data_IF_756249969586
#
_entry.id   IF_756249969586
#
_cell.length_a   1.000
_cell.length_b   1.000
_cell.length_c   1.000
_cell.angle_alpha   90.00
_cell.angle_beta   90.00
_cell.angle_gamma   90.00
#
_symmetry.space_group_name_H-M   'P 1'
#
loop_
_entity.id
_entity.type
_entity.pdbx_description
1 polymer ?
#
# COMPACT_ATOMS: atom_id res chain seq x y z
N UNK A 1 -4.21 -2.62 -5.66
CA UNK A 1 -3.82 -3.06 -4.63
C UNK A 1 -2.45 -3.87 -4.69
N UNK A 2 -2.82 -5.47 -4.77
CA UNK A 2 -2.13 -6.51 -4.92
C UNK A 2 -1.33 -6.67 -5.38
N UNK A 3 -1.48 -7.02 -6.75
CA UNK A 3 -0.41 -6.39 -7.91
C UNK A 3 0.53 -5.19 -8.05
N UNK A 4 0.09 -3.95 -7.64
CA UNK A 4 0.95 -3.07 -6.91
C UNK A 4 1.90 -3.41 -6.34
N UNK A 5 1.61 -4.12 -5.42
CA UNK A 5 2.13 -4.65 -3.45
C UNK A 5 3.35 -5.94 -4.41
N UNK A 6 3.11 -6.94 -5.33
CA UNK A 6 3.74 -7.82 -5.71
C UNK A 6 4.63 -7.62 -6.90
N UNK A 7 4.50 -5.70 -7.44
CA UNK A 7 5.33 -5.03 -8.07
C UNK A 7 6.48 -4.51 -7.40
N UNK A 8 6.51 -3.84 -6.25
CA UNK A 8 7.38 -3.91 -4.55
C UNK A 8 7.94 -5.09 -4.84
N UNK A 9 7.83 -6.09 -4.65
CA UNK A 9 8.58 -7.61 -4.44
C UNK A 9 9.21 -7.74 -5.18
N UNK A 10 8.91 -8.12 -6.57
CA UNK A 10 9.23 -8.03 -7.71
C UNK A 10 9.90 -6.93 -8.42
N UNK A 11 10.38 -5.88 -7.49
CA UNK A 11 11.09 -4.64 -8.07
C UNK A 11 11.09 -4.20 -9.55
N UNK A 12 9.36 -4.14 -9.88
CA UNK A 12 8.94 -3.85 -11.35
C UNK A 12 8.34 -2.61 -11.06
N UNK A 13 9.35 -1.30 -11.19
CA UNK A 13 9.22 -0.32 -11.07
C UNK A 13 8.08 0.39 -12.51
N UNK A 14 8.24 -0.28 -13.20
CA UNK A 14 7.72 0.35 -14.61
C UNK A 14 5.82 -0.16 -14.18
N UNK A 15 5.80 -1.04 -13.76
CA UNK A 15 4.25 -1.67 -13.47
C UNK A 15 3.44 -0.14 -12.33
N UNK A 16 4.81 -0.45 -11.25
CA UNK A 16 4.24 0.83 -10.35
C UNK A 16 3.89 2.15 -11.29
N UNK A 17 4.86 2.75 -11.76
CA UNK A 17 4.73 3.93 -12.82
C UNK A 17 3.13 4.02 -13.34
N UNK A 18 3.17 2.98 -14.52
CA UNK A 18 1.69 2.56 -15.23
C UNK A 18 0.80 2.63 -14.37
N UNK A 19 0.92 2.08 -13.59
CA UNK A 19 -0.45 1.78 -12.33
C UNK A 19 -0.50 2.92 -11.59
N UNK A 20 0.16 4.26 -11.81
CA UNK A 20 -0.41 5.48 -11.11
C UNK A 20 -0.93 6.27 -12.04
N UNK A 21 -1.95 7.17 -11.28
CA UNK A 21 -2.63 7.94 -12.26
C UNK A 21 -1.77 9.03 -13.20
N UNK A 22 -1.80 9.13 -14.13
CA UNK A 22 -0.93 10.44 -14.86
C UNK A 22 -0.51 11.40 -14.49
N UNK A 23 -1.65 12.53 -13.51
CA UNK A 23 -1.53 13.49 -12.93
C UNK A 23 -0.62 13.10 -11.80
N UNK A 24 -0.13 12.40 -10.99
CA UNK A 24 0.57 11.90 -10.00
C UNK A 24 1.74 12.10 -10.54
N UNK A 25 2.38 11.89 -11.73
CA UNK A 25 3.48 12.27 -12.62
C UNK A 25 4.97 11.48 -11.86
N UNK A 26 4.38 10.36 -11.97
CA UNK A 26 5.20 8.96 -11.03
C UNK A 26 6.19 8.76 -11.91
N UNK A 27 6.25 8.95 -13.43
CA UNK A 27 7.83 8.64 -13.55
C UNK A 27 8.83 9.89 -13.27
N UNK A 28 8.85 11.10 -12.27
CA UNK A 28 9.70 11.78 -11.75
C UNK A 28 10.05 10.91 -10.75
N UNK A 29 9.62 9.94 -10.26
CA UNK A 29 9.95 9.28 -8.88
C UNK A 29 10.81 7.82 -9.24
N UNK A 30 10.94 8.04 -10.08
CA UNK A 30 11.90 6.59 -10.53
C UNK A 30 13.04 5.93 -9.80
N UNK A 31 13.92 6.94 -9.56
CA UNK A 31 15.21 6.72 -9.02
C UNK A 31 14.63 6.19 -7.38
N UNK A 32 14.13 7.42 -7.25
CA UNK A 32 13.73 7.32 -5.71
C UNK A 32 12.84 5.92 -5.79
N UNK A 33 11.99 5.02 -6.60
CA UNK A 33 11.54 4.02 -6.32
C UNK A 33 12.21 2.53 -6.64
N UNK A 34 13.22 3.01 -7.15
CA UNK A 34 14.31 2.07 -7.31
C UNK A 34 15.35 1.94 -6.76
N UNK A 35 15.84 2.87 -5.63
CA UNK A 35 16.67 3.31 -4.72
C UNK A 35 15.98 2.05 -3.15
N UNK A 36 14.86 2.41 -3.40
CA UNK A 36 13.40 1.67 -2.26
C UNK A 36 13.72 0.63 -2.40
N UNK A 37 14.09 -0.18 -3.44
CA UNK A 37 13.76 -1.56 -3.56
C UNK A 37 15.15 -2.49 -3.36
N UNK A 38 16.58 -1.89 -2.97
CA UNK A 38 17.69 -2.39 -2.42
C UNK A 38 17.64 -3.02 -0.91
N UNK A 39 16.90 -2.05 -0.12
CA UNK A 39 17.24 -2.41 1.27
C UNK A 39 15.86 -2.92 1.66
N UNK A 40 14.93 -2.81 1.37
CA UNK A 40 13.44 -3.49 1.28
C UNK A 40 13.19 -5.07 1.21
N UNK A 41 12.87 -5.63 2.30
CA UNK A 41 11.98 -7.47 2.23
C UNK A 41 11.22 -7.47 2.23
N UNK A 42 9.52 -7.24 1.22
CA UNK A 42 8.25 -7.59 2.09
C UNK A 42 8.54 -8.85 2.39
N UNK A 43 7.14 -8.53 3.49
CA UNK A 43 6.94 -10.15 4.75
C UNK A 43 5.70 -10.87 3.92
N UNK A 44 4.66 -9.58 3.33
CA UNK A 44 3.36 -10.11 3.51
C UNK A 44 2.58 -8.29 3.26
N UNK A 45 1.55 -9.28 2.78
CA UNK A 45 0.17 -7.90 2.88
C UNK A 45 -1.17 -8.55 3.17
N UNK A 46 -1.73 -7.80 3.82
CA UNK A 46 -2.71 -7.77 4.81
C UNK A 46 -3.91 -6.83 4.23
N UNK A 47 -5.07 -7.27 3.59
CA UNK A 47 -6.18 -5.86 2.86
C UNK A 47 -7.22 -6.27 4.29
N UNK A 48 -7.34 -5.64 4.86
CA UNK A 48 -8.60 -5.64 5.83
C UNK A 48 -9.88 -4.84 5.75
N UNK A 49 -9.85 -3.44 4.44
CA UNK A 49 -11.18 -2.66 4.09
C UNK A 49 -10.48 -2.92 2.89
N UNK A 50 -12.10 -2.61 2.42
CA UNK A 50 -12.44 -2.04 0.80
C UNK A 50 -13.71 -1.67 0.56
N UNK A 51 -13.15 -0.61 -0.54
CA UNK A 51 -14.97 -0.56 -0.92
C UNK A 51 -14.83 0.23 -2.36
N UNK A 52 -15.63 0.42 -3.06
CA UNK A 52 -16.00 1.32 -4.61
C UNK A 52 -16.88 1.77 -4.84
N UNK A 53 -17.26 3.50 -5.43
CA UNK A 53 -18.01 3.63 -5.75
C UNK A 53 -18.26 3.78 -7.14
N UNK A 54 -19.22 3.09 -7.79
CA UNK A 54 -19.50 3.02 -8.96
C UNK A 54 -19.38 4.52 -10.26
N UNK A 55 -20.92 5.40 -9.29
CA UNK A 55 -20.63 6.70 -9.41
C UNK A 55 -19.73 7.83 -9.50
N UNK A 56 -18.85 7.68 -8.67
CA UNK A 56 -17.43 8.43 -8.57
C UNK A 56 -16.13 7.72 -8.95
N UNK A 57 -16.40 6.63 -9.89
CA UNK A 57 -15.76 5.71 -10.33
C UNK A 57 -14.19 5.53 -8.90
N UNK A 58 -14.60 5.65 -7.98
CA UNK A 58 -13.13 5.85 -7.21
C UNK A 58 -13.44 4.19 -5.78
N UNK A 59 -12.32 3.77 -5.37
CA UNK A 59 -12.14 2.68 -4.65
C UNK A 59 -10.87 3.57 -3.64
N UNK A 60 -11.79 2.27 -2.59
CA UNK A 60 -10.08 2.32 -1.69
C UNK A 60 -9.95 1.05 -1.06
N UNK A 61 -8.57 1.03 -0.57
CA UNK A 61 -7.87 -0.36 0.02
C UNK A 61 -7.40 0.06 1.31
N UNK A 62 -7.84 -0.70 2.21
CA UNK A 62 -7.59 -0.26 4.04
C UNK A 62 -6.21 -1.54 3.89
N UNK A 63 -5.12 -1.49 3.71
CA UNK A 63 -4.00 -2.74 4.28
C UNK A 63 -3.04 -2.57 5.17
N UNK A 64 -1.98 -3.34 5.37
CA UNK A 64 -1.11 -3.57 6.72
C UNK A 64 -0.18 -4.60 5.45
N UNK A 65 1.08 -3.68 4.54
CA UNK A 65 2.18 -4.26 4.43
C UNK A 65 3.02 -4.46 5.22
N UNK A 66 3.95 -5.76 5.35
CA UNK A 66 4.87 -5.60 6.72
C UNK A 66 6.04 -5.92 5.65
N UNK A 67 7.28 -5.07 6.51
CA UNK A 67 8.78 -5.44 5.82
C UNK A 67 9.63 -5.59 6.72
N UNK A 68 10.96 -6.02 6.14
CA UNK A 68 11.82 -5.75 7.14
C UNK A 68 13.03 -4.97 6.27
N UNK A 69 13.86 -4.14 6.51
CA UNK A 69 14.85 -3.21 6.41
C UNK A 69 16.14 -3.49 7.40
N UNK A 70 17.02 -3.65 6.87
CA UNK A 70 18.63 -3.76 7.58
C UNK A 70 18.44 -4.66 9.08
N UNK A 71 17.40 -5.48 8.86
CA UNK A 71 16.84 -6.30 10.12
C UNK A 71 15.97 -5.99 10.88
N UNK A 72 15.44 -4.58 10.92
CA UNK A 72 14.08 -4.18 11.75
C UNK A 72 13.07 -4.66 11.01
N UNK A 73 12.06 -4.94 11.86
CA UNK A 73 10.63 -5.29 10.94
C UNK A 73 9.47 -4.16 11.25
N UNK A 74 8.97 -4.10 10.20
CA UNK A 74 8.32 -2.21 10.02
C UNK A 74 7.14 -3.20 9.05
N UNK A 75 6.03 -2.32 9.58
CA UNK A 75 4.64 -2.34 8.73
C UNK A 75 4.31 -0.46 8.18
N UNK A 76 3.74 -1.10 6.80
CA UNK A 76 3.01 0.52 6.47
C UNK A 76 1.78 0.31 6.48
N UNK A 77 0.59 0.83 7.00
CA UNK A 77 -0.64 0.85 7.46
C UNK A 77 -1.22 1.99 6.33
N UNK A 78 -1.73 1.57 5.33
CA UNK A 78 -2.38 2.81 4.22
C UNK A 78 -3.77 2.86 3.74
N UNK A 79 -4.81 3.36 3.79
CA UNK A 79 -5.90 3.62 3.33
C UNK A 79 -5.76 4.14 2.05
N UNK A 80 -4.98 3.54 0.97
CA UNK A 80 -4.99 3.78 -0.88
C UNK A 80 -6.14 4.34 -1.29
N UNK A 81 -6.29 5.54 -2.31
CA UNK A 81 -7.59 5.99 -2.72
C UNK A 81 -7.19 5.18 -4.20
N UNK A 82 -8.37 4.85 -5.49
CA UNK A 82 -7.93 4.62 -6.44
C UNK A 82 -9.02 5.45 -7.59
N UNK A 83 -8.82 5.43 -8.63
CA UNK A 83 -9.62 6.04 -9.57
C UNK A 83 -9.63 5.10 -11.10
N UNK A 84 -11.24 4.57 -11.42
CA UNK A 84 -11.29 3.78 -12.46
C UNK A 84 -11.52 4.64 -13.66
N UNK A 85 -10.89 4.54 -14.81
CA UNK A 85 -10.42 5.56 -15.95
C UNK A 85 -10.44 4.53 -17.15
N UNK A 86 -11.53 4.22 -18.03
CA UNK A 86 -11.50 3.37 -19.60
C UNK A 86 -11.69 2.26 -19.02
N UNK A 87 -11.87 1.66 -18.24
CA UNK A 87 -11.91 0.21 -17.54
C UNK A 87 -10.89 -0.17 -16.76
N UNK A 88 -10.00 0.39 -16.60
CA UNK A 88 -8.35 0.63 -15.73
C UNK A 88 -8.14 1.33 -14.29
N UNK A 89 -7.61 0.40 -13.08
CA UNK A 89 -7.87 1.24 -12.31
C UNK A 89 -6.49 1.60 -11.87
N UNK A 90 -6.26 3.19 -11.38
CA UNK A 90 -4.77 4.06 -11.39
C UNK A 90 -4.95 4.38 -9.70
N UNK A 91 -3.85 4.11 -9.27
CA UNK A 91 -3.45 4.31 -7.55
C UNK A 91 -3.74 6.16 -7.47
N UNK A 92 -3.96 6.72 -6.60
CA UNK A 92 -4.17 8.89 -6.60
C UNK A 92 -2.69 8.76 -5.43
N UNK A 93 -3.44 8.46 -4.38
CA UNK A 93 -3.09 8.41 -3.15
C UNK A 93 -3.33 7.66 -1.98
N UNK A 94 -2.52 7.93 -0.62
CA UNK A 94 -2.67 7.20 0.63
C UNK A 94 -2.83 7.57 1.82
N UNK A 95 -3.23 7.42 2.70
CA UNK A 95 -3.92 8.07 3.61
C UNK A 95 -3.33 6.99 4.91
N UNK A 96 -3.26 7.31 6.25
CA UNK A 96 -2.91 6.52 7.32
C UNK A 96 -4.22 6.36 7.65
N UNK A 97 -4.97 5.27 7.84
CA UNK A 97 -6.26 4.70 8.66
C UNK A 97 -5.97 5.54 10.32
N UNK A 98 -7.48 5.56 10.47
CA UNK A 98 -7.40 6.08 12.37
C UNK A 98 -7.92 4.41 12.21
N UNK A 99 -6.72 3.96 13.38
CA UNK A 99 -7.30 2.83 14.21
C UNK A 99 -6.99 3.13 15.45
N UNK A 100 -7.94 2.84 16.48
CA UNK A 100 -8.17 2.70 17.63
C UNK A 100 -7.01 1.83 18.59
N UNK A 101 -5.59 2.70 19.24
CA UNK A 101 -4.88 2.43 20.07
C UNK A 101 -4.61 1.09 20.52
N UNK A 102 -6.09 0.46 20.80
CA UNK A 102 -6.43 -0.73 22.08
C UNK A 102 -7.51 -1.76 21.09
N UNK A 103 -7.51 -1.02 19.27
CA UNK A 103 -8.21 -2.17 18.76
C UNK A 103 -7.63 -3.47 18.22
N UNK A 104 -8.62 -4.85 17.71
CA UNK A 104 -7.56 -5.74 17.39
C UNK A 104 -6.92 -5.44 16.30
N UNK A 105 -5.37 -5.38 16.18
CA UNK A 105 -4.70 -5.39 15.28
C UNK A 105 -5.17 -6.45 13.65
N UNK A 106 -5.64 -5.13 12.89
CA UNK A 106 -6.34 -5.69 11.51
C UNK A 106 -5.05 -6.68 10.55
N UNK A 107 -3.91 -6.62 11.49
CA UNK A 107 -3.13 -7.78 10.73
C UNK A 107 -3.16 -9.54 10.93
N UNK A 108 -4.49 -9.39 11.69
CA UNK A 108 -4.63 -10.58 12.23
C UNK A 108 -3.87 -11.62 13.24
N UNK A 109 -2.74 -10.54 13.81
CA UNK A 109 -1.94 -10.83 14.68
C UNK A 109 -2.63 -11.81 16.01
N UNK A 110 -3.97 -11.54 16.37
CA UNK A 110 -4.68 -11.54 17.46
C UNK A 110 -4.28 -10.15 18.77
N UNK A 111 -3.44 -9.67 17.95
CA UNK A 111 -2.67 -8.73 19.55
C UNK A 111 -3.50 -6.92 19.63
N UNK A 112 -3.85 -6.44 20.50
CA UNK A 112 -3.87 -4.92 20.35
C UNK A 112 -3.15 -4.29 19.46
N UNK A 113 -3.60 -3.26 18.55
CA UNK A 113 -2.62 -2.52 17.94
C UNK A 113 -1.52 -1.93 18.28
N UNK A 114 -1.12 -1.67 19.48
CA UNK A 114 -0.02 -0.66 19.80
C UNK A 114 0.77 -1.95 20.35
N UNK A 115 0.81 -2.55 20.61
CA UNK A 115 1.33 -4.13 21.03
C UNK A 115 1.47 -4.95 19.43
N UNK A 116 1.21 -4.16 18.24
CA UNK A 116 1.52 -5.20 17.00
C UNK A 116 2.13 -4.26 15.99
N UNK A 117 1.14 -3.58 14.67
CA UNK A 117 1.64 -2.86 13.63
C UNK A 117 1.61 -1.44 14.12
N UNK A 118 1.10 -0.75 15.45
CA UNK A 118 1.08 0.30 15.50
C UNK A 118 2.34 0.44 16.42
N UNK A 119 3.27 -0.27 16.51
CA UNK A 119 4.60 0.06 17.32
C UNK A 119 5.63 0.70 16.11
#
# INVERSE_FOLDING_TARGET
>A
MRSRYCAFVMKDADYLIKSWHPTCNAAAFRDDIIAGFANTRWLGLTIFEHTWSEAENTGYVSFIARFSEQGKTGAIIERSRFIKENGQWYYIDGTRPQLGRNDPCPCGSGKKFKKCCGQ
#
